data_IF_537491631633
#
_entry.id   IF_537491631633
#
_cell.length_a   1.000
_cell.length_b   1.000
_cell.length_c   1.000
_cell.angle_alpha   90.00
_cell.angle_beta   90.00
_cell.angle_gamma   90.00
#
_symmetry.space_group_name_H-M   'P 1'
#
loop_
_entity.id
_entity.type
_entity.pdbx_description
1 polymer ?
#
# COMPACT_ATOMS: atom_id res chain seq x y z
N UNK A 1 13.62 -41.53 -10.09
CA UNK A 1 13.14 -40.24 -10.56
C UNK A 1 13.82 -38.96 -9.52
N UNK A 2 14.60 -39.13 -8.34
CA UNK A 2 15.06 -37.99 -7.82
C UNK A 2 16.42 -36.89 -7.93
N UNK A 3 17.61 -37.49 -8.91
CA UNK A 3 18.49 -36.81 -9.57
C UNK A 3 18.41 -35.75 -10.44
N UNK A 4 16.89 -35.75 -10.95
CA UNK A 4 16.95 -34.70 -12.18
C UNK A 4 15.82 -33.52 -11.62
N UNK A 5 15.53 -33.40 -10.16
CA UNK A 5 15.38 -32.18 -9.60
C UNK A 5 16.39 -31.48 -8.70
N UNK A 6 17.43 -31.52 -8.49
CA UNK A 6 18.79 -31.23 -7.93
C UNK A 6 19.48 -29.94 -8.88
N UNK A 7 19.46 -30.88 -9.88
CA UNK A 7 20.17 -30.12 -11.05
C UNK A 7 19.44 -28.91 -11.58
N UNK A 8 18.34 -28.91 -11.82
CA UNK A 8 17.33 -28.02 -12.18
C UNK A 8 17.13 -26.65 -11.34
N UNK A 9 17.60 -27.34 -9.48
CA UNK A 9 17.69 -25.88 -9.29
C UNK A 9 18.92 -25.36 -8.82
N UNK A 10 20.10 -26.29 -9.39
CA UNK A 10 21.36 -25.63 -9.47
C UNK A 10 21.68 -24.58 -10.43
N UNK A 11 21.27 -25.00 -11.62
CA UNK A 11 21.21 -24.18 -12.35
C UNK A 11 20.51 -22.78 -12.36
N UNK A 12 19.58 -22.93 -11.18
CA UNK A 12 18.98 -21.61 -11.32
C UNK A 12 19.38 -20.24 -10.52
N UNK A 13 20.27 -21.31 -9.18
CA UNK A 13 20.97 -20.41 -8.72
C UNK A 13 22.10 -19.61 -9.17
N UNK A 14 22.94 -20.56 -10.52
CA UNK A 14 23.99 -19.52 -11.68
C UNK A 14 23.55 -18.85 -12.09
N UNK A 15 22.16 -18.81 -12.42
CA UNK A 15 21.69 -18.05 -13.57
C UNK A 15 21.67 -16.17 -12.90
N UNK A 16 21.06 -16.68 -11.53
CA UNK A 16 20.98 -15.16 -10.28
C UNK A 16 22.25 -14.95 -10.30
N UNK A 17 23.24 -15.33 -10.25
CA UNK A 17 24.58 -14.67 -9.67
C UNK A 17 25.48 -14.14 -10.78
N UNK A 18 25.52 -14.32 -12.25
CA UNK A 18 25.80 -14.24 -12.73
C UNK A 18 25.31 -12.70 -13.50
N UNK A 19 24.14 -12.34 -13.11
CA UNK A 19 23.50 -11.49 -13.57
C UNK A 19 23.80 -10.00 -12.47
N UNK A 20 24.26 -10.20 -11.37
CA UNK A 20 24.67 -9.26 -9.99
C UNK A 20 26.01 -8.70 -10.03
N UNK A 21 26.90 -9.23 -11.15
CA UNK A 21 28.25 -8.72 -11.06
C UNK A 21 28.43 -7.29 -12.48
N UNK A 22 27.65 -7.33 -12.95
CA UNK A 22 27.24 -5.44 -13.95
C UNK A 22 27.13 -4.29 -13.45
N UNK A 23 28.35 -4.28 -12.14
CA UNK A 23 28.90 -2.65 -11.61
C UNK A 23 29.03 -1.83 -12.47
N UNK A 24 28.05 -1.02 -13.02
CA UNK A 24 28.72 -0.02 -13.62
C UNK A 24 28.60 1.20 -12.97
N UNK A 25 30.00 2.11 -12.86
CA UNK A 25 29.92 3.78 -12.16
C UNK A 25 29.07 4.25 -12.64
N UNK A 26 28.36 5.36 -11.70
CA UNK A 26 27.78 6.41 -12.76
C UNK A 26 28.72 7.60 -12.03
N UNK A 27 28.88 8.37 -12.95
CA UNK A 27 29.67 9.66 -12.99
C UNK A 27 28.52 10.77 -12.86
N UNK A 28 28.74 11.28 -11.40
CA UNK A 28 27.57 12.52 -11.61
C UNK A 28 27.61 13.48 -12.23
N UNK A 29 26.99 13.96 -13.18
CA UNK A 29 26.88 15.31 -14.28
C UNK A 29 25.94 16.30 -13.52
N UNK A 30 26.30 17.60 -13.17
CA UNK A 30 25.71 18.58 -12.92
C UNK A 30 24.82 19.26 -14.05
N UNK A 31 23.38 19.91 -13.31
CA UNK A 31 22.82 21.25 -14.16
C UNK A 31 23.02 21.84 -15.41
N UNK A 32 22.09 21.82 -15.81
CA UNK A 32 21.50 22.95 -16.60
C UNK A 32 20.03 23.44 -16.42
N UNK A 33 19.45 24.21 -16.21
CA UNK A 33 18.14 25.22 -16.27
C UNK A 33 17.91 25.92 -17.31
N UNK A 34 16.89 25.67 -18.24
CA UNK A 34 16.35 26.33 -19.22
C UNK A 34 14.71 26.30 -19.25
N UNK A 35 14.22 27.74 -18.49
CA UNK A 35 12.68 27.88 -18.50
C UNK A 35 12.46 28.60 -20.26
N UNK A 36 11.73 28.02 -20.78
CA UNK A 36 10.96 28.90 -21.60
C UNK A 36 9.23 28.55 -21.62
N UNK A 37 8.97 29.81 -21.30
CA UNK A 37 7.73 30.69 -21.35
C UNK A 37 6.95 30.62 -22.83
N UNK A 38 5.72 30.25 -23.77
CA UNK A 38 5.49 30.58 -24.62
C UNK A 38 3.29 30.77 -24.59
N UNK A 39 3.27 31.64 -24.41
CA UNK A 39 1.80 31.88 -24.06
C UNK A 39 1.41 31.78 -25.03
N UNK A 40 0.00 30.93 -25.46
CA UNK A 40 -0.27 31.35 -27.32
C UNK A 40 -2.12 31.02 -26.49
N UNK A 41 -2.86 32.29 -26.73
CA UNK A 41 -3.78 32.53 -27.37
C UNK A 41 -4.88 31.67 -27.92
N UNK A 42 -6.58 31.99 -26.82
CA UNK A 42 -7.27 32.48 -27.61
C UNK A 42 -8.21 31.96 -28.59
N UNK A 43 -9.65 30.99 -28.39
CA UNK A 43 -10.68 30.85 -29.20
C UNK A 43 -11.89 30.63 -28.35
N UNK A 44 -12.74 31.72 -28.75
CA UNK A 44 -14.01 32.16 -28.13
C UNK A 44 -15.24 30.73 -28.95
N UNK A 45 -15.99 30.51 -27.87
CA UNK A 45 -17.43 30.31 -28.47
C UNK A 45 -17.86 29.76 -29.13
N UNK A 46 -18.61 28.39 -29.00
CA UNK A 46 -19.97 27.33 -29.71
C UNK A 46 -20.85 27.06 -28.37
N UNK A 47 -22.45 27.76 -27.92
CA UNK A 47 -22.96 27.56 -27.09
C UNK A 47 -23.64 26.08 -27.45
N UNK A 48 -23.10 24.80 -26.94
CA UNK A 48 -24.13 23.47 -27.16
C UNK A 48 -24.88 23.54 -26.07
N UNK A 49 -26.35 23.83 -26.23
CA UNK A 49 -27.78 24.25 -25.01
C UNK A 49 -27.00 22.78 -23.93
N UNK A 50 -27.08 23.76 -22.48
CA UNK A 50 -27.46 22.78 -21.44
C UNK A 50 -28.64 22.75 -21.10
N UNK A 51 -29.32 21.42 -21.10
CA UNK A 51 -29.89 20.96 -20.62
C UNK A 51 -30.20 20.90 -19.35
N UNK A 52 -30.71 21.74 -18.79
CA UNK A 52 -30.40 21.89 -16.99
C UNK A 52 -31.27 20.70 -16.40
N UNK A 53 -30.69 20.01 -16.08
CA UNK A 53 -30.74 18.49 -15.11
C UNK A 53 -30.92 19.95 -13.76
N UNK A 54 -32.17 19.66 -13.19
CA UNK A 54 -32.28 20.20 -11.91
C UNK A 54 -30.88 19.48 -10.49
N UNK A 55 -30.54 20.50 -9.93
CA UNK A 55 -29.42 20.07 -9.34
C UNK A 55 -30.51 19.18 -8.18
N UNK A 56 -30.38 18.14 -8.48
CA UNK A 56 -31.02 16.99 -7.43
C UNK A 56 -30.22 17.09 -6.21
N UNK A 57 -30.69 17.47 -5.61
CA UNK A 57 -29.78 17.32 -3.86
C UNK A 57 -29.24 16.04 -3.78
N UNK A 58 -28.08 16.58 -3.69
CA UNK A 58 -26.46 15.73 -3.55
C UNK A 58 -26.82 15.36 -2.19
N UNK A 59 -28.00 14.04 -1.98
CA UNK A 59 -27.93 12.95 -1.34
C UNK A 59 -26.40 12.44 -0.55
N UNK A 60 -25.88 13.80 0.45
CA UNK A 60 -24.39 13.27 1.49
C UNK A 60 -24.89 12.16 1.93
N UNK A 61 -24.73 10.92 0.96
CA UNK A 61 -24.77 8.86 1.76
C UNK A 61 -23.15 9.45 2.65
N UNK A 62 -23.95 9.28 3.98
CA UNK A 62 -22.15 9.52 5.16
C UNK A 62 -22.08 8.03 4.51
N UNK A 63 -20.36 7.71 4.10
CA UNK A 63 -20.45 6.79 3.70
C UNK A 63 -19.62 6.21 5.41
N UNK A 64 -20.36 4.69 5.45
CA UNK A 64 -20.35 4.05 6.55
C UNK A 64 -18.35 3.71 7.02
N UNK A 65 -17.82 4.39 8.37
CA UNK A 65 -16.61 3.59 8.46
C UNK A 65 -16.85 1.95 8.94
N UNK A 66 -16.36 1.23 8.06
CA UNK A 66 -16.12 -0.56 8.34
C UNK A 66 -14.86 -1.11 8.98
N UNK A 67 -14.37 -0.19 8.36
CA UNK A 67 -12.73 -0.84 8.92
C UNK A 67 -12.05 -0.91 10.57
N UNK A 68 -12.56 -1.68 10.95
CA UNK A 68 -12.21 -1.97 11.97
C UNK A 68 -10.95 -2.14 11.90
N UNK A 69 -10.28 -2.15 13.54
CA UNK A 69 -8.92 -2.87 13.42
C UNK A 69 -8.43 -3.80 13.23
N UNK A 70 -9.48 -5.02 13.89
CA UNK A 70 -9.25 -6.07 13.49
C UNK A 70 -9.60 -6.55 12.24
N UNK A 71 -10.46 -6.20 11.32
CA UNK A 71 -10.18 -6.00 9.72
C UNK A 71 -8.73 -5.70 9.33
N UNK A 72 -8.24 -4.72 9.59
CA UNK A 72 -7.23 -3.96 8.93
C UNK A 72 -6.09 -4.94 9.48
N UNK A 73 -5.95 -5.77 10.50
CA UNK A 73 -5.01 -6.76 10.96
C UNK A 73 -5.34 -8.03 10.44
N UNK A 74 -6.38 -8.42 10.00
CA UNK A 74 -6.87 -9.49 8.88
C UNK A 74 -6.59 -9.55 7.59
N UNK A 75 -6.40 -8.08 6.87
CA UNK A 75 -6.14 -8.05 5.74
C UNK A 75 -4.67 -7.79 5.64
N UNK A 76 -3.80 -7.41 7.01
CA UNK A 76 -2.65 -7.75 6.80
C UNK A 76 -2.05 -8.96 7.20
N UNK A 77 -2.00 -9.54 7.90
CA UNK A 77 -2.07 -10.91 8.10
C UNK A 77 -1.40 -12.07 7.10
N UNK A 78 -3.18 -11.45 6.02
CA UNK A 78 -3.32 -12.18 4.88
C UNK A 78 -3.01 -11.69 3.80
N UNK A 79 -1.65 -10.58 4.05
CA UNK A 79 -0.51 -10.18 3.09
C UNK A 79 -1.31 -9.49 1.88
N UNK A 80 -2.96 -9.05 2.19
CA UNK A 80 -3.63 -8.57 0.84
C UNK A 80 -2.90 -7.76 -0.43
N UNK A 81 -2.94 -7.48 -1.04
CA UNK A 81 -3.03 -5.95 -1.86
C UNK A 81 -4.06 -5.44 -2.05
N UNK A 82 -3.15 -3.97 -2.06
CA UNK A 82 -4.69 -3.39 -2.15
C UNK A 82 -6.08 -3.72 -3.42
N UNK A 83 -5.53 -4.29 -4.15
CA UNK A 83 -6.66 -5.21 -5.43
C UNK A 83 -7.11 -6.28 -4.90
N UNK A 84 -6.16 -7.04 -3.91
CA UNK A 84 -7.24 -7.70 -3.82
C UNK A 84 -7.97 -7.51 -2.47
N UNK A 85 -8.10 -6.52 -1.59
CA UNK A 85 -8.92 -5.79 -0.81
C UNK A 85 -9.83 -5.61 -1.15
N UNK A 86 -9.88 -4.62 -2.13
CA UNK A 86 -10.78 -4.28 -2.43
C UNK A 86 -12.38 -5.17 -3.54
N UNK A 87 -11.46 -5.99 -4.29
CA UNK A 87 -12.03 -7.29 -4.70
C UNK A 87 -12.75 -8.26 -4.19
N UNK A 88 -12.24 -9.33 -2.50
CA UNK A 88 -12.40 -9.30 -1.75
C UNK A 88 -13.80 -8.84 -0.52
N UNK A 89 -13.35 -7.07 -0.42
CA UNK A 89 -14.39 -6.97 0.45
C UNK A 89 -15.72 -6.33 -0.39
N UNK A 90 -15.73 -6.17 -1.68
CA UNK A 90 -16.60 -6.12 -2.50
C UNK A 90 -17.65 -7.29 -2.62
N UNK A 91 -17.37 -8.41 -2.41
CA UNK A 91 -17.33 -9.78 -2.63
C UNK A 91 -18.26 -10.27 -1.65
N UNK A 92 -17.62 -9.83 -0.19
CA UNK A 92 -18.21 -10.27 1.03
C UNK A 92 -19.25 -9.33 1.25
N UNK A 93 -19.84 -7.84 0.88
CA UNK A 93 -20.85 -6.96 0.94
C UNK A 93 -21.97 -7.50 0.15
N UNK A 94 -21.41 -7.78 -1.21
CA UNK A 94 -22.34 -8.39 -1.83
C UNK A 94 -23.24 -9.30 -1.81
N UNK A 95 -22.18 -10.37 -1.24
CA UNK A 95 -22.36 -11.98 -0.34
C UNK A 95 -23.52 -11.40 0.53
N UNK A 96 -23.60 -10.36 1.33
CA UNK A 96 -23.74 -9.87 2.89
C UNK A 96 -25.71 -8.66 2.41
N UNK A 97 -25.40 -8.93 0.71
CA UNK A 97 -26.55 -8.10 0.57
C UNK A 97 -26.45 -6.36 0.70
N UNK A 98 -25.50 -5.93 1.30
CA UNK A 98 -24.89 -4.50 1.38
C UNK A 98 -24.74 -3.84 0.49
N UNK A 99 -25.18 -2.84 0.11
CA UNK A 99 -24.64 -1.37 -1.10
C UNK A 99 -23.35 -0.94 -1.09
N UNK A 100 -22.65 -1.51 -1.92
CA UNK A 100 -21.49 -0.89 -1.79
C UNK A 100 -21.16 0.58 -1.97
N UNK A 101 -22.04 1.07 -2.22
CA UNK A 101 -21.48 2.07 -1.96
C UNK A 101 -21.47 3.47 -0.80
N UNK A 102 -22.06 2.67 0.25
CA UNK A 102 -22.15 2.47 1.48
C UNK A 102 -20.49 3.14 2.20
N UNK A 103 -19.83 2.17 1.79
CA UNK A 103 -18.56 1.66 1.77
C UNK A 103 -17.44 2.51 1.22
N UNK A 104 -16.53 3.19 1.85
CA UNK A 104 -15.23 3.77 1.47
C UNK A 104 -13.90 2.48 0.69
N UNK A 105 -14.36 1.73 0.02
CA UNK A 105 -13.87 0.44 -0.93
C UNK A 105 -13.04 0.64 -1.48
N UNK A 106 -12.80 1.93 -1.98
CA UNK A 106 -12.02 2.46 -3.41
C UNK A 106 -10.34 2.16 -2.53
N UNK A 107 -9.18 1.88 -3.55
CA UNK A 107 -8.31 1.44 -3.26
C UNK A 107 -7.11 2.46 -2.49
N UNK A 108 -7.79 3.77 -2.71
CA UNK A 108 -7.12 5.23 -1.73
C UNK A 108 -7.73 4.87 -0.20
N UNK A 109 -8.68 5.12 -0.38
CA UNK A 109 -9.32 4.36 1.19
C UNK A 109 -8.77 3.75 2.00
N UNK A 110 -8.77 2.60 1.36
CA UNK A 110 -8.15 1.30 2.16
C UNK A 110 -6.69 1.70 2.59
N UNK A 111 -5.94 2.17 1.38
CA UNK A 111 -4.44 2.55 1.60
C UNK A 111 -4.68 3.70 2.71
N UNK A 112 -5.14 4.62 3.14
CA UNK A 112 -5.14 5.82 3.89
C UNK A 112 -5.36 5.37 5.57
N UNK A 113 -6.89 3.98 5.47
CA UNK A 113 -7.00 3.54 7.04
C UNK A 113 -6.35 2.61 7.29
N UNK A 114 -5.40 2.02 6.40
CA UNK A 114 -4.53 0.75 6.57
C UNK A 114 -3.36 1.79 7.16
N UNK A 115 -3.17 2.49 6.19
CA UNK A 115 -1.71 3.41 6.87
C UNK A 115 -2.26 4.12 8.18
N UNK A 116 -3.45 4.74 8.54
CA UNK A 116 -3.60 5.46 9.89
C UNK A 116 -3.39 4.11 11.12
N UNK A 117 -4.07 3.25 10.92
CA UNK A 117 -4.46 2.36 11.93
C UNK A 117 -3.12 1.22 12.21
N UNK A 118 -2.42 1.43 11.18
CA UNK A 118 -0.57 0.90 11.48
C UNK A 118 -0.12 2.14 12.24
N UNK A 119 0.22 3.56 12.01
CA UNK A 119 0.36 4.78 12.85
C UNK A 119 -0.09 4.82 13.92
N UNK A 120 -1.35 4.19 14.31
CA UNK A 120 -2.02 4.76 15.88
C UNK A 120 -1.59 2.73 16.47
N UNK A 121 -1.19 2.10 15.67
CA UNK A 121 -0.95 1.08 16.35
C UNK A 121 0.83 0.88 16.77
N UNK A 122 1.36 1.58 15.75
CA UNK A 122 3.27 1.62 16.08
C UNK A 122 3.17 2.99 17.55
N UNK A 123 2.25 3.94 17.40
CA UNK A 123 2.31 4.88 18.27
C UNK A 123 1.40 3.94 19.90
N UNK A 124 1.02 3.43 19.84
CA UNK A 124 0.12 2.42 20.95
C UNK A 124 1.05 1.45 21.53
N UNK A 125 2.08 0.80 20.86
CA UNK A 125 3.17 0.24 21.13
C UNK A 125 4.66 1.25 21.59
N UNK A 126 4.79 2.15 21.35
CA UNK A 126 5.52 3.01 21.44
C UNK A 126 4.71 3.36 23.04
N UNK A 127 4.36 4.05 23.04
CA UNK A 127 3.29 4.26 24.49
C UNK A 127 3.33 2.97 25.89
N UNK A 128 3.26 1.68 25.56
CA UNK A 128 2.99 0.62 25.99
C UNK A 128 4.60 0.25 26.65
N UNK A 129 5.43 0.57 25.68
CA UNK A 129 7.24 0.42 25.73
C UNK A 129 7.56 1.37 27.01
N UNK A 130 7.03 2.73 26.52
CA UNK A 130 7.38 3.61 27.67
C UNK A 130 6.85 3.71 28.65
N UNK A 131 5.58 3.54 29.19
CA UNK A 131 5.08 2.82 30.25
C UNK A 131 5.83 1.25 31.21
N UNK A 132 5.93 0.79 30.25
CA UNK A 132 6.58 -0.56 30.96
C UNK A 132 8.42 -0.66 30.12
N UNK A 133 9.00 0.20 30.71
CA UNK A 133 10.62 0.72 30.21
C UNK A 133 11.47 -0.91 31.00
N UNK A 134 11.82 -1.51 30.12
CA UNK A 134 12.25 -2.94 30.57
C UNK A 134 13.76 -2.21 30.98
N UNK A 135 14.17 -2.87 32.00
CA UNK A 135 15.80 -2.95 32.58
C UNK A 135 16.75 -3.31 31.87
N UNK A 136 16.24 -4.22 30.14
CA UNK A 136 17.24 -4.55 29.31
C UNK A 136 16.02 -4.61 27.90
N UNK A 137 16.58 -4.21 26.75
CA UNK A 137 16.19 -3.90 25.85
C UNK A 137 16.81 -4.62 24.81
N UNK A 138 16.52 -5.66 23.84
CA UNK A 138 17.13 -6.12 22.61
C UNK A 138 16.42 -5.63 21.64
N UNK A 139 16.98 -4.76 20.80
CA UNK A 139 16.22 -4.73 19.56
C UNK A 139 16.73 -5.64 18.35
N UNK A 140 16.20 -6.61 17.73
CA UNK A 140 16.53 -7.16 16.65
C UNK A 140 15.64 -6.58 15.19
N UNK A 141 16.49 -6.69 14.30
CA UNK A 141 15.72 -5.98 13.16
C UNK A 141 16.39 -6.95 11.80
N UNK A 142 16.45 -8.02 11.94
CA UNK A 142 16.44 -8.74 11.12
C UNK A 142 15.18 -10.28 11.05
N UNK A 143 14.76 -11.06 10.12
CA UNK A 143 13.31 -11.64 10.12
C UNK A 143 14.02 -13.13 11.00
N UNK A 144 15.46 -13.54 11.62
CA UNK A 144 16.07 -14.77 11.93
C UNK A 144 16.06 -14.49 13.60
N UNK A 145 15.33 -15.66 13.98
CA UNK A 145 15.88 -15.96 15.64
C UNK A 145 17.30 -15.51 16.03
N UNK A 146 17.41 -14.65 17.08
CA UNK A 146 19.04 -14.58 17.84
C UNK A 146 18.79 -16.06 19.02
N UNK A 147 20.16 -16.41 18.84
CA UNK A 147 20.13 -17.30 19.86
C UNK A 147 20.11 -16.98 21.05
N UNK A 148 19.43 -18.02 22.31
CA UNK A 148 19.67 -17.49 23.44
C UNK A 148 20.95 -17.02 24.12
N UNK A 149 20.32 -15.78 24.44
CA UNK A 149 22.02 -15.70 25.56
C UNK A 149 21.30 -16.46 26.77
N UNK A 150 22.65 -17.46 27.02
CA UNK A 150 22.72 -18.09 28.15
C UNK A 150 23.36 -16.58 28.92
N UNK A 151 22.62 -16.19 30.10
CA UNK A 151 23.16 -16.07 31.23
C UNK A 151 24.29 -16.47 32.43
#
# INVERSE_FOLDING_TARGET
MARLRTVKEENRQIKYVSASKSSASYEPLREDSSSNSSENVDSEDFPTQIESSEPGTSKSVMRKDFMTPKLVAALDRCQLSMGDSVFKLEAIIDALGCNIDEFPISKSSIQRIRTEKRKERAENIKIDFQNEVPDVVTLHWDGKLLPVLSV
#
